data_IF_392536745914
#
_entry.id   IF_392536745914
#
_cell.length_a   1.000
_cell.length_b   1.000
_cell.length_c   1.000
_cell.angle_alpha   90.00
_cell.angle_beta   90.00
_cell.angle_gamma   90.00
#
_symmetry.space_group_name_H-M   'P 1'
#
loop_
_entity.id
_entity.type
_entity.pdbx_description
1 polymer ?
#
# COMPACT_ATOMS: atom_id res chain seq x y z
N UNK A 1 -25.68 -80.76 -22.47
CA UNK A 1 -24.56 -81.01 -21.98
C UNK A 1 -23.29 -80.17 -23.15
N UNK A 2 -22.05 -79.16 -22.67
CA UNK A 2 -21.70 -79.72 -21.49
C UNK A 2 -20.97 -78.48 -20.54
N UNK A 3 -20.79 -78.59 -19.44
CA UNK A 3 -19.55 -78.78 -18.67
C UNK A 3 -18.80 -76.71 -18.83
N UNK A 4 -18.44 -76.77 -17.49
CA UNK A 4 -17.61 -76.57 -16.85
C UNK A 4 -16.57 -74.91 -16.92
N UNK A 5 -17.22 -73.93 -16.17
CA UNK A 5 -15.87 -73.14 -15.33
C UNK A 5 -14.63 -72.81 -16.11
N UNK A 6 -14.45 -71.42 -15.76
CA UNK A 6 -13.35 -70.59 -15.66
C UNK A 6 -13.58 -69.27 -15.06
N UNK A 7 -13.05 -68.85 -13.57
CA UNK A 7 -13.45 -67.98 -13.57
C UNK A 7 -12.32 -66.77 -13.46
N UNK A 8 -12.42 -65.80 -13.85
CA UNK A 8 -11.14 -64.83 -13.25
C UNK A 8 -11.38 -63.70 -13.18
N UNK A 9 -11.42 -63.46 -11.87
CA UNK A 9 -11.32 -62.06 -10.70
C UNK A 9 -10.36 -61.11 -12.25
N UNK A 10 -11.36 -59.99 -12.22
CA UNK A 10 -10.68 -58.27 -12.20
C UNK A 10 -11.86 -57.73 -10.91
N UNK A 11 -10.91 -57.35 -10.56
CA UNK A 11 -11.98 -56.51 -9.29
C UNK A 11 -12.61 -54.83 -9.89
N UNK A 12 -13.82 -54.82 -10.41
CA UNK A 12 -14.26 -53.58 -11.16
C UNK A 12 -14.56 -52.20 -9.65
N UNK A 13 -13.55 -51.55 -9.66
CA UNK A 13 -14.28 -50.40 -8.72
C UNK A 13 -15.12 -49.72 -9.07
N UNK A 14 -16.27 -49.40 -8.60
CA UNK A 14 -17.35 -49.35 -8.64
C UNK A 14 -17.42 -47.78 -8.37
N UNK A 15 -16.93 -46.63 -8.92
CA UNK A 15 -17.41 -45.17 -8.39
C UNK A 15 -18.45 -44.91 -7.75
N UNK A 16 -18.36 -44.60 -6.65
CA UNK A 16 -19.39 -43.66 -6.00
C UNK A 16 -19.02 -42.07 -6.36
N UNK A 17 -20.02 -41.83 -7.05
CA UNK A 17 -20.21 -40.71 -7.82
C UNK A 17 -20.27 -39.19 -6.71
N UNK A 18 -19.56 -38.46 -6.40
CA UNK A 18 -19.64 -37.72 -4.98
C UNK A 18 -20.69 -36.95 -5.16
N UNK A 19 -21.18 -36.18 -4.22
CA UNK A 19 -21.44 -35.23 -3.53
C UNK A 19 -20.66 -34.07 -3.59
N UNK A 20 -21.51 -32.87 -4.20
CA UNK A 20 -21.04 -31.04 -3.29
C UNK A 20 -19.85 -30.97 -4.21
N UNK A 21 -20.02 -29.66 -5.52
CA UNK A 21 -19.64 -28.92 -5.76
C UNK A 21 -19.26 -27.76 -4.82
N UNK A 22 -18.75 -28.15 -3.55
CA UNK A 22 -18.29 -27.08 -2.91
C UNK A 22 -17.09 -25.91 -3.44
N UNK A 23 -17.00 -24.85 -3.96
CA UNK A 23 -15.78 -23.95 -4.45
C UNK A 23 -15.19 -24.05 -3.65
N UNK A 24 -13.65 -24.96 -4.03
CA UNK A 24 -12.46 -24.44 -3.39
C UNK A 24 -11.99 -23.76 -3.86
N UNK A 25 -12.22 -22.49 -3.63
CA UNK A 25 -11.26 -21.23 -3.84
C UNK A 25 -10.09 -21.38 -3.03
N UNK A 26 -8.82 -22.31 -3.99
CA UNK A 26 -7.51 -22.36 -3.62
C UNK A 26 -6.63 -21.51 -3.76
N UNK A 27 -7.05 -20.94 -2.28
CA UNK A 27 -5.94 -20.18 -1.70
C UNK A 27 -4.38 -20.84 -1.57
N UNK A 28 -3.64 -20.52 -3.07
CA UNK A 28 -2.16 -20.70 -2.53
C UNK A 28 -1.42 -20.38 -1.60
N UNK A 29 -1.15 -21.09 -0.48
CA UNK A 29 0.24 -20.95 0.28
C UNK A 29 1.03 -22.28 -0.56
N UNK A 30 2.08 -21.90 -1.26
CA UNK A 30 2.87 -22.92 -1.62
C UNK A 30 4.47 -22.41 -0.45
N UNK A 31 4.61 -23.98 0.30
CA UNK A 31 5.55 -23.98 0.88
C UNK A 31 6.99 -25.06 -0.19
N UNK A 32 7.99 -24.42 0.03
CA UNK A 32 8.55 -25.21 -1.19
C UNK A 32 9.72 -26.09 -0.85
N UNK A 33 10.13 -26.85 -1.82
CA UNK A 33 10.95 -27.81 -2.41
C UNK A 33 10.49 -28.13 -3.84
N UNK A 34 11.65 -27.67 -4.46
CA UNK A 34 12.08 -28.72 -6.08
C UNK A 34 13.04 -28.01 -6.19
N UNK A 35 14.50 -28.35 -6.99
CA UNK A 35 15.49 -28.38 -7.79
C UNK A 35 15.74 -27.96 -9.10
N UNK A 36 16.09 -27.67 -9.47
CA UNK A 36 16.09 -27.84 -11.09
C UNK A 36 15.06 -27.27 -11.84
N UNK A 37 15.30 -25.51 -12.90
CA UNK A 37 14.84 -24.96 -13.84
C UNK A 37 14.44 -23.79 -13.38
N UNK A 38 14.77 -23.30 -13.14
CA UNK A 38 14.33 -21.41 -12.49
C UNK A 38 13.76 -20.55 -13.35
N UNK A 39 12.34 -21.05 -13.78
CA UNK A 39 11.85 -19.94 -14.56
C UNK A 39 11.50 -18.77 -13.44
N UNK A 40 12.95 -17.61 -13.71
CA UNK A 40 12.93 -16.65 -12.98
C UNK A 40 11.51 -15.36 -12.98
N UNK A 41 10.42 -16.03 -12.41
CA UNK A 41 9.61 -14.97 -12.75
C UNK A 41 9.77 -13.83 -12.11
N UNK A 42 9.67 -12.93 -12.52
CA UNK A 42 10.46 -11.45 -11.92
C UNK A 42 9.98 -10.92 -10.38
N UNK A 43 9.92 -10.48 -9.48
CA UNK A 43 9.40 -10.39 -8.19
C UNK A 43 8.94 -9.25 -8.46
N UNK A 44 7.77 -8.16 -8.10
CA UNK A 44 7.14 -7.47 -7.28
C UNK A 44 7.68 -7.21 -5.82
N UNK A 45 7.96 -5.52 -5.41
CA UNK A 45 8.32 -5.21 -4.46
C UNK A 45 8.14 -3.86 -3.92
N UNK A 46 7.26 -3.61 -3.82
CA UNK A 46 7.19 -1.99 -3.28
C UNK A 46 7.02 -2.09 -1.94
N UNK A 47 8.64 -0.97 -1.75
CA UNK A 47 8.84 -1.01 0.11
C UNK A 47 8.48 0.45 0.01
N UNK A 48 7.95 1.09 1.26
CA UNK A 48 7.86 2.22 1.76
C UNK A 48 8.43 2.78 3.14
N UNK A 49 9.29 3.67 2.90
CA UNK A 49 10.09 3.46 4.65
C UNK A 49 9.67 4.80 4.70
N UNK A 50 9.31 5.31 5.83
CA UNK A 50 8.93 6.14 6.79
C UNK A 50 9.81 6.05 8.30
N UNK A 51 11.07 7.04 8.63
CA UNK A 51 11.68 6.43 9.42
C UNK A 51 12.78 5.46 9.61
N UNK A 52 12.68 4.66 8.51
CA UNK A 52 13.61 3.59 8.38
C UNK A 52 12.59 2.38 8.59
N UNK A 53 11.44 2.28 9.18
CA UNK A 53 10.44 0.73 8.72
C UNK A 53 9.52 0.61 7.23
N UNK A 54 9.78 -0.76 7.24
CA UNK A 54 8.94 -0.83 5.80
C UNK A 54 7.68 -1.64 6.05
N UNK A 55 6.25 -1.22 5.50
CA UNK A 55 5.00 -1.27 5.08
C UNK A 55 4.42 -0.74 4.06
N UNK A 56 3.59 -1.51 3.97
CA UNK A 56 2.61 -0.87 2.68
C UNK A 56 1.56 -0.68 3.21
N UNK A 57 1.27 -0.14 4.70
CA UNK A 57 0.50 0.45 5.56
C UNK A 57 1.61 1.44 6.27
N UNK A 58 1.90 2.67 6.28
CA UNK A 58 2.73 3.33 6.79
C UNK A 58 1.54 4.38 7.59
N UNK A 59 2.06 4.38 8.91
CA UNK A 59 1.73 5.15 10.16
C UNK A 59 2.93 6.50 10.12
N UNK A 60 2.31 7.47 10.21
CA UNK A 60 3.51 8.62 10.14
C UNK A 60 3.15 8.85 11.60
N UNK A 61 4.30 8.12 12.45
CA UNK A 61 4.12 8.77 14.07
C UNK A 61 4.12 10.09 14.04
N UNK A 62 5.22 10.69 13.47
CA UNK A 62 5.48 12.18 13.24
C UNK A 62 4.52 13.34 13.06
N UNK A 63 3.04 12.38 12.01
CA UNK A 63 1.70 13.14 11.73
C UNK A 63 0.35 12.69 12.54
N UNK A 64 1.11 11.23 13.42
CA UNK A 64 0.21 10.84 14.15
C UNK A 64 -0.33 10.87 15.69
N UNK A 65 0.41 12.01 16.30
CA UNK A 65 0.17 12.48 17.43
C UNK A 65 0.61 14.09 17.00
N UNK A 66 0.87 14.54 15.87
CA UNK A 66 0.70 16.27 15.71
C UNK A 66 -0.84 16.65 16.23
N UNK A 67 -1.01 17.22 17.89
CA UNK A 67 -1.96 18.63 17.70
C UNK A 67 -1.70 19.66 16.46
N UNK A 68 -2.50 19.12 15.50
CA UNK A 68 -2.47 19.87 14.68
C UNK A 68 -3.59 21.38 14.54
N UNK A 69 -2.90 22.45 14.81
CA UNK A 69 -3.76 23.83 15.12
C UNK A 69 -3.41 24.75 13.67
N UNK A 70 -5.10 25.40 13.74
CA UNK A 70 -5.30 26.05 12.72
C UNK A 70 -4.21 27.23 12.19
N UNK A 71 -4.05 26.85 11.00
CA UNK A 71 -2.24 27.60 10.13
C UNK A 71 -1.40 26.94 10.67
N UNK A 72 -1.39 25.58 11.34
CA UNK A 72 -0.01 24.92 11.45
C UNK A 72 -0.08 23.93 10.33
N UNK A 73 1.13 23.13 9.49
CA UNK A 73 0.84 21.76 8.99
C UNK A 73 2.14 21.17 10.23
N UNK A 74 1.89 19.30 9.66
CA UNK A 74 2.87 18.74 10.31
C UNK A 74 3.68 17.89 8.77
N UNK A 75 4.66 17.78 8.60
CA UNK A 75 5.58 17.73 7.33
C UNK A 75 6.32 15.65 7.90
N UNK A 76 6.63 15.22 7.28
CA UNK A 76 7.33 13.99 6.95
C UNK A 76 7.82 13.39 5.46
N UNK A 77 9.41 12.75 5.56
CA UNK A 77 9.89 12.18 4.20
C UNK A 77 9.32 10.67 4.27
N UNK A 78 9.08 10.34 2.96
CA UNK A 78 8.74 9.26 2.74
C UNK A 78 9.50 8.70 1.48
N UNK A 79 10.44 7.59 1.84
CA UNK A 79 10.67 6.78 0.69
C UNK A 79 10.00 6.11 -0.16
N UNK A 80 10.20 5.81 -1.63
CA UNK A 80 8.92 4.79 -2.21
C UNK A 80 10.00 4.02 -2.49
N UNK A 81 10.70 2.71 -2.65
CA UNK A 81 11.67 1.54 -3.34
C UNK A 81 11.08 0.53 -4.02
N UNK A 82 11.70 0.70 -5.82
CA UNK A 82 11.67 -0.43 -6.13
C UNK A 82 12.09 -1.69 -5.71
N UNK A 83 11.99 -2.55 -4.67
CA UNK A 83 13.27 -4.13 -4.64
C UNK A 83 12.96 -4.79 -5.26
N UNK A 84 11.74 -4.97 -6.15
CA UNK A 84 11.33 -6.16 -7.16
C UNK A 84 12.86 -5.53 -8.42
N UNK A 85 12.46 -7.19 -9.15
CA UNK A 85 13.32 -7.52 -10.47
C UNK A 85 12.81 -7.18 -11.69
N UNK A 86 11.81 -6.37 -11.47
CA UNK A 86 10.40 -5.62 -12.89
C UNK A 86 10.72 -4.43 -12.57
N UNK A 87 10.35 -3.60 -13.85
CA UNK A 87 10.30 -1.95 -13.61
C UNK A 87 8.62 -2.08 -13.13
N UNK A 88 8.47 -0.85 -12.37
CA UNK A 88 7.30 -0.45 -11.95
C UNK A 88 6.72 0.64 -11.90
N UNK A 89 4.86 0.43 -11.96
CA UNK A 89 4.31 2.03 -12.59
C UNK A 89 3.45 1.96 -10.88
N UNK A 90 3.41 2.60 -9.74
CA UNK A 90 3.09 3.36 -8.58
C UNK A 90 1.92 4.62 -8.62
N UNK A 91 0.92 4.42 -8.02
CA UNK A 91 -0.10 5.44 -7.80
C UNK A 91 -0.27 5.83 -6.17
N UNK A 92 -1.15 6.48 -5.98
CA UNK A 92 -1.47 6.51 -4.69
C UNK A 92 -2.71 6.03 -5.02
N UNK A 93 -3.96 5.28 -3.63
CA UNK A 93 -4.86 5.30 -3.95
C UNK A 93 -5.82 5.69 -3.06
N UNK A 94 -5.28 5.89 -1.96
CA UNK A 94 -6.03 6.14 -0.67
C UNK A 94 -5.02 7.14 0.20
N UNK A 95 -5.67 8.23 0.56
CA UNK A 95 -5.18 9.12 1.52
C UNK A 95 -6.07 9.35 2.78
N UNK A 96 -6.25 8.72 3.68
CA UNK A 96 -7.37 8.78 4.72
C UNK A 96 -6.90 8.72 6.37
N UNK A 97 -7.92 9.72 6.91
CA UNK A 97 -7.30 9.40 8.72
C UNK A 97 -7.95 8.21 9.24
N UNK A 98 -7.44 7.73 9.90
CA UNK A 98 -7.86 6.59 10.46
C UNK A 98 -7.43 6.27 12.22
N UNK A 99 -7.64 7.17 12.73
CA UNK A 99 -7.15 6.98 14.22
C UNK A 99 -8.06 6.00 14.97
N UNK A 100 -7.90 5.11 16.11
CA UNK A 100 -8.32 3.91 16.65
C UNK A 100 -9.53 4.92 17.63
N UNK A 101 -10.50 4.36 17.40
CA UNK A 101 -12.04 5.26 18.31
C UNK A 101 -11.78 6.55 17.76
N UNK A 102 -12.30 6.92 16.23
CA UNK A 102 -12.57 8.13 16.29
C UNK A 102 -13.54 8.78 16.77
N UNK A 103 -13.12 10.26 17.61
CA UNK A 103 -14.16 10.57 17.81
C UNK A 103 -14.65 11.71 16.99
N UNK A 104 -15.78 12.83 17.34
CA UNK A 104 -16.21 13.57 16.58
C UNK A 104 -15.20 14.83 16.15
N UNK A 105 -14.31 15.13 16.78
CA UNK A 105 -13.16 15.90 16.71
C UNK A 105 -12.01 15.73 15.50
N UNK A 106 -11.94 14.08 15.73
CA UNK A 106 -10.87 13.38 14.66
C UNK A 106 -11.64 13.79 12.94
N UNK A 107 -12.71 13.19 13.33
CA UNK A 107 -13.48 13.24 11.66
C UNK A 107 -13.50 14.99 11.55
N UNK A 108 -14.18 15.89 12.05
CA UNK A 108 -14.05 17.25 11.65
C UNK A 108 -12.09 17.75 11.51
N UNK A 109 -11.31 17.05 12.00
CA UNK A 109 -9.79 17.71 11.83
C UNK A 109 -9.80 16.72 10.47
N UNK A 110 -10.05 15.53 9.90
CA UNK A 110 -9.50 14.66 9.24
C UNK A 110 -10.49 15.20 7.66
N UNK A 111 -11.78 16.15 8.01
CA UNK A 111 -12.37 16.67 6.91
C UNK A 111 -11.86 18.02 6.64
N UNK A 112 -11.50 19.25 7.41
CA UNK A 112 -10.56 20.00 7.33
C UNK A 112 -9.30 19.74 6.49
N UNK A 113 -8.57 18.70 6.73
CA UNK A 113 -6.99 19.19 6.85
C UNK A 113 -7.15 18.67 5.29
N UNK A 114 -6.07 19.57 4.79
CA UNK A 114 -5.46 19.49 3.23
C UNK A 114 -3.58 18.86 3.34
N UNK A 115 -4.05 17.92 2.45
CA UNK A 115 -2.65 16.80 2.03
C UNK A 115 -2.03 17.67 1.15
N UNK A 116 -0.43 17.57 0.78
CA UNK A 116 -0.14 17.68 -0.13
C UNK A 116 1.61 16.96 -0.47
N UNK A 117 1.53 16.37 -1.67
CA UNK A 117 2.36 15.76 -1.32
C UNK A 117 3.62 16.06 -2.80
N UNK A 118 4.66 16.29 -2.54
CA UNK A 118 5.66 16.72 -3.33
C UNK A 118 6.50 15.82 -3.95
N UNK A 119 7.27 15.63 -4.86
CA UNK A 119 8.43 14.65 -4.82
C UNK A 119 10.10 15.45 -5.48
N UNK A 120 11.49 15.71 -5.20
CA UNK A 120 12.35 15.33 -5.90
C UNK A 120 12.81 16.83 -4.87
N UNK A 121 12.19 16.65 -3.57
CA UNK A 121 12.92 17.37 -2.14
C UNK A 121 13.80 16.80 -1.67
N UNK A 122 14.48 17.15 -0.88
CA UNK A 122 15.50 16.15 -0.03
C UNK A 122 14.67 15.83 1.28
N UNK A 123 14.97 14.83 1.37
CA UNK A 123 14.15 13.96 2.38
C UNK A 123 14.48 14.83 4.11
N UNK A 124 15.76 15.19 4.06
CA UNK A 124 16.11 16.27 5.58
C UNK A 124 15.39 17.54 5.56
N UNK A 125 15.42 18.14 4.39
CA UNK A 125 14.56 19.47 4.63
C UNK A 125 13.00 19.51 4.46
N UNK A 126 12.98 18.18 3.91
CA UNK A 126 11.13 17.72 4.12
C UNK A 126 11.22 17.82 6.07
N UNK A 127 11.88 16.78 6.15
CA UNK A 127 11.74 16.23 7.89
C UNK A 127 12.23 18.25 8.90
N UNK A 128 12.60 19.06 8.21
CA UNK A 128 13.33 19.97 8.77
C UNK A 128 12.05 21.36 8.37
N UNK A 129 11.03 20.65 8.02
CA UNK A 129 9.79 21.82 7.82
C UNK A 129 10.13 22.71 6.68
N UNK A 130 11.34 22.69 6.00
CA UNK A 130 11.55 23.49 4.52
C UNK A 130 10.33 23.48 4.28
N UNK A 131 10.36 25.17 3.37
CA UNK A 131 9.22 25.29 2.26
C UNK A 131 8.91 24.12 0.99
N UNK A 132 8.14 23.55 0.81
CA UNK A 132 7.88 22.71 -0.43
C UNK A 132 8.59 22.89 -1.52
N UNK A 133 9.13 22.49 -2.23
CA UNK A 133 9.86 22.47 -3.46
C UNK A 133 9.55 20.87 -4.47
N UNK A 134 9.95 21.01 -5.74
CA UNK A 134 10.21 20.24 -6.53
C UNK A 134 8.56 19.84 -7.23
N UNK A 135 8.44 18.93 -7.51
CA UNK A 135 7.21 18.18 -8.60
C UNK A 135 5.57 17.78 -7.37
N UNK A 136 4.58 19.02 -7.85
CA UNK A 136 3.65 18.68 -6.56
C UNK A 136 2.84 17.11 -7.27
N UNK A 137 3.00 16.40 -6.67
CA UNK A 137 1.89 14.75 -7.32
C UNK A 137 0.44 15.06 -6.67
N UNK A 138 0.42 15.41 -5.59
CA UNK A 138 -1.19 15.58 -5.52
C UNK A 138 -1.27 17.07 -4.11
N UNK A 139 -2.66 17.05 -4.31
CA UNK A 139 -2.70 18.61 -3.40
C UNK A 139 -4.69 18.58 -2.94
N UNK A 140 -4.56 18.57 -2.29
CA UNK A 140 -6.59 18.44 -1.57
C UNK A 140 -6.64 17.36 -0.48
N UNK A 141 -7.98 17.69 -0.04
CA UNK A 141 -8.66 16.57 1.28
C UNK A 141 -8.10 15.73 1.32
N UNK A 142 -8.19 14.81 2.30
CA UNK A 142 -7.86 13.65 2.97
C UNK A 142 -9.47 13.22 1.75
N UNK A 143 -9.19 11.44 1.80
CA UNK A 143 -10.20 10.71 1.12
C UNK A 143 -9.64 9.68 0.99
N UNK A 144 -11.05 8.81 0.09
CA UNK A 144 -10.90 7.66 -0.67
C UNK A 144 -10.49 7.99 -1.86
N UNK A 145 -10.26 6.77 -3.22
CA UNK A 145 -9.63 7.26 -4.36
C UNK A 145 -8.77 8.48 -4.54
N UNK A 146 -7.69 8.90 -3.62
CA UNK A 146 -7.16 10.17 -3.73
C UNK A 146 -5.83 9.78 -4.36
N UNK A 147 -5.78 10.20 -5.34
CA UNK A 147 -4.97 9.51 -6.68
C UNK A 147 -3.58 10.65 -7.11
N UNK A 148 -2.34 10.39 -7.54
CA UNK A 148 -1.44 10.76 -8.05
C UNK A 148 -2.41 11.57 -9.89
N UNK A 149 -2.03 12.60 -10.16
CA UNK A 149 -1.96 13.01 -11.29
C UNK A 149 -1.63 12.24 -12.68
N UNK A 150 -0.62 11.47 -12.46
CA UNK A 150 0.30 10.87 -13.08
C UNK A 150 0.37 9.56 -12.54
N UNK A 151 0.39 8.31 -13.31
CA UNK A 151 1.47 7.35 -12.88
C UNK A 151 2.88 7.12 -12.62
N UNK A 152 3.52 7.31 -11.29
CA UNK A 152 5.18 7.39 -11.04
C UNK A 152 6.08 6.08 -11.62
N UNK A 153 6.71 5.73 -12.24
CA UNK A 153 7.84 4.36 -12.44
C UNK A 153 9.09 4.63 -11.19
N UNK A 154 9.35 3.36 -11.34
CA UNK A 154 10.37 2.95 -10.12
C UNK A 154 11.24 1.79 -11.13
N UNK A 155 12.59 2.22 -12.08
CA UNK A 155 13.24 0.94 -12.07
C UNK A 155 13.61 0.09 -11.46
N UNK A 156 13.82 -1.20 -12.05
CA UNK A 156 14.00 -2.22 -11.28
C UNK A 156 15.97 -2.42 -10.85
N UNK A 157 15.81 -3.04 -10.28
CA UNK A 157 17.30 -3.49 -9.89
C UNK A 157 18.23 -2.55 -9.15
N UNK A 158 19.60 -1.91 -9.30
CA UNK A 158 20.65 -1.26 -8.76
C UNK A 158 20.46 0.11 -9.35
N UNK A 159 19.76 0.15 -10.54
CA UNK A 159 19.88 1.71 -11.60
C UNK A 159 19.79 3.20 -11.21
N UNK A 160 19.35 3.55 -12.41
CA UNK A 160 18.94 5.15 -11.47
C UNK A 160 17.33 4.74 -11.40
N UNK A 161 16.68 5.61 -10.81
CA UNK A 161 15.17 5.68 -10.40
C UNK A 161 14.51 4.69 -9.93
N UNK A 162 15.53 3.74 -9.24
CA UNK A 162 14.99 2.60 -8.13
C UNK A 162 14.38 3.35 -6.88
N UNK A 163 14.45 3.87 -6.14
CA UNK A 163 13.43 4.71 -5.55
C UNK A 163 13.10 6.14 -5.52
N UNK A 164 12.02 6.92 -5.05
CA UNK A 164 11.67 7.98 -4.93
C UNK A 164 11.39 8.36 -3.59
N UNK A 165 11.83 9.71 -3.33
CA UNK A 165 11.58 10.37 -2.16
C UNK A 165 10.66 11.22 -2.24
N UNK A 166 9.95 11.57 -1.49
CA UNK A 166 7.97 12.22 -1.67
C UNK A 166 8.46 13.14 -0.36
N UNK A 167 8.16 14.14 -0.40
CA UNK A 167 7.74 14.89 0.87
C UNK A 167 5.89 15.10 1.16
N UNK A 168 5.61 14.53 2.23
CA UNK A 168 3.89 14.24 3.29
C UNK A 168 4.16 15.28 3.93
N UNK A 169 2.54 16.59 3.38
CA UNK A 169 2.59 17.63 4.24
C UNK A 169 1.01 17.68 4.30
N UNK A 170 0.59 17.42 5.73
CA UNK A 170 -0.82 17.55 6.40
C UNK A 170 -1.14 19.12 6.74
N UNK A 171 -1.70 20.29 6.66
CA UNK A 171 -1.99 21.04 7.02
C UNK A 171 -3.09 21.71 7.50
N UNK A 172 -3.90 22.27 8.71
CA UNK A 172 -4.59 22.41 8.79
C UNK A 172 -5.16 23.98 8.23
N UNK A 173 -6.02 24.94 7.26
CA UNK A 173 -5.92 26.11 7.20
C UNK A 173 -6.64 27.22 8.56
N UNK A 174 -5.92 28.19 8.65
CA UNK A 174 -6.16 28.51 9.57
C UNK A 174 -7.72 29.15 9.79
N UNK A 175 -8.81 29.30 8.99
CA UNK A 175 -10.21 29.08 9.12
C UNK A 175 -10.72 27.61 9.42
N UNK A 176 -9.88 26.69 9.77
CA UNK A 176 -10.39 25.70 10.61
C UNK A 176 -11.47 25.61 11.64
N UNK A 177 -12.57 24.94 11.69
CA UNK A 177 -13.69 25.18 12.75
C UNK A 177 -13.28 24.53 13.80
N UNK A 178 -13.45 24.94 15.23
CA UNK A 178 -13.40 24.61 16.47
C UNK A 178 -14.43 23.32 16.59
N UNK A 179 -14.92 22.54 16.17
CA UNK A 179 -14.80 21.08 15.80
C UNK A 179 -14.00 20.20 15.77
N UNK A 180 -13.03 20.59 15.10
CA UNK A 180 -11.45 20.14 14.75
C UNK A 180 -10.42 20.14 16.02
N UNK A 181 -10.87 21.19 17.26
CA UNK A 181 -9.96 21.04 18.17
C UNK A 181 -10.11 20.12 19.25
N UNK A 182 -8.69 19.72 19.39
CA UNK A 182 -8.61 18.00 20.41
C UNK A 182 -7.84 17.22 19.43
N UNK A 183 -8.75 17.20 18.23
CA UNK A 183 -8.91 15.95 17.45
C UNK A 183 -7.83 15.30 17.14
N UNK A 184 -7.53 13.99 17.06
CA UNK A 184 -6.42 13.17 16.17
C UNK A 184 -6.35 13.05 15.05
N UNK A 185 -5.23 13.14 14.48
CA UNK A 185 -5.39 12.73 12.81
C UNK A 185 -4.21 11.34 13.07
N UNK A 186 -4.65 10.18 12.23
CA UNK A 186 -3.83 8.83 12.04
C UNK A 186 -3.96 9.00 10.27
N UNK A 187 -2.34 9.82 10.03
CA UNK A 187 -2.63 9.60 8.28
C UNK A 187 -1.93 8.33 7.84
N UNK A 188 -3.09 7.32 7.16
CA UNK A 188 -3.06 6.46 6.10
C UNK A 188 -2.92 6.53 4.74
N UNK A 189 -1.71 6.23 3.92
CA UNK A 189 -1.50 6.62 3.12
C UNK A 189 -1.42 5.28 1.60
N UNK A 190 -2.29 4.90 1.05
CA UNK A 190 -2.32 3.77 0.00
C UNK A 190 -1.65 3.41 -1.37
N UNK A 191 -0.53 2.57 -1.33
CA UNK A 191 -0.08 2.91 -2.74
C UNK A 191 0.02 1.40 -3.63
N UNK A 192 -0.27 1.79 -4.89
CA UNK A 192 -0.76 0.09 -5.52
C UNK A 192 0.29 0.46 -6.45
N UNK A 193 0.81 -0.61 -6.74
CA UNK A 193 2.56 -1.02 -7.73
C UNK A 193 2.13 -2.03 -8.78
N UNK A 194 2.43 -1.96 -9.87
CA UNK A 194 1.81 -2.87 -10.70
C UNK A 194 3.39 -3.11 -11.56
N UNK A 195 3.87 -4.07 -12.79
CA UNK A 195 4.73 -4.07 -13.22
C UNK A 195 4.42 -3.45 -14.75
N UNK A 196 5.54 -2.61 -15.49
CA UNK A 196 5.43 -2.51 -16.76
C UNK A 196 5.52 -3.75 -17.71
#
# INVERSE_FOLDING_TARGET
MPKQLKVLFVATVILALGLSAQGTVASWRVNNEIDAGAMTTGSLKLMLAAGGQSSGTLNFSQLDDANLWPGKFSQAPLEVLNSGSVDLRYNLVDAVSAPANATAADRSLAEQSLLSIYAGMNPKDCAADAALTGQLLYSGPLGSNTKFSQNRVLAAGTGANTSESLCVRVALPSNASQQASGGKLKLVLRFVGQQL
#
